data_IF_706786238108
#
_entry.id   IF_706786238108
#
_cell.length_a   1.000
_cell.length_b   1.000
_cell.length_c   1.000
_cell.angle_alpha   90.00
_cell.angle_beta   90.00
_cell.angle_gamma   90.00
#
_symmetry.space_group_name_H-M   'P 1'
#
loop_
_entity.id
_entity.type
_entity.pdbx_description
1 polymer ?
#
# COMPACT_ATOMS: atom_id res chain seq x y z
N UNK A 1 -30.38 -5.39 -25.64
CA UNK A 1 -28.77 -4.45 -25.07
C UNK A 1 -29.24 -3.98 -23.77
N UNK A 2 -30.24 -4.33 -23.39
CA UNK A 2 -30.36 -3.96 -21.49
C UNK A 2 -29.38 -4.81 -21.26
N UNK A 3 -29.63 -5.87 -20.94
CA UNK A 3 -28.89 -7.09 -20.09
C UNK A 3 -27.44 -6.84 -20.71
N UNK A 4 -26.83 -6.70 -21.59
CA UNK A 4 -25.45 -6.52 -21.91
C UNK A 4 -24.38 -5.42 -21.02
N UNK A 5 -25.87 -4.07 -20.50
CA UNK A 5 -24.75 -3.21 -20.15
C UNK A 5 -25.36 -3.89 -18.42
N UNK A 6 -26.29 -4.18 -17.81
CA UNK A 6 -26.32 -5.31 -16.96
C UNK A 6 -25.13 -5.80 -16.76
N UNK A 7 -24.55 -7.17 -17.36
CA UNK A 7 -24.06 -8.29 -17.46
C UNK A 7 -22.46 -6.93 -16.57
N UNK A 8 -21.90 -5.84 -17.57
CA UNK A 8 -20.97 -5.26 -17.57
C UNK A 8 -20.91 -4.36 -16.22
N UNK A 9 -22.06 -4.08 -15.57
CA UNK A 9 -21.90 -3.60 -14.78
C UNK A 9 -22.04 -4.30 -13.26
N UNK A 10 -22.49 -5.72 -13.19
CA UNK A 10 -21.65 -6.81 -12.68
C UNK A 10 -20.95 -7.32 -12.58
N UNK A 11 -19.83 -6.61 -13.94
CA UNK A 11 -18.69 -7.65 -13.79
C UNK A 11 -17.79 -6.21 -13.34
N UNK A 12 -18.37 -4.92 -13.62
CA UNK A 12 -17.22 -4.03 -12.67
C UNK A 12 -17.33 -3.66 -11.61
N UNK A 13 -18.69 -4.15 -10.87
CA UNK A 13 -18.73 -4.30 -9.37
C UNK A 13 -18.28 -5.26 -8.78
N UNK A 14 -18.03 -6.54 -9.39
CA UNK A 14 -16.89 -7.63 -8.80
C UNK A 14 -17.97 -8.58 -8.47
N UNK A 15 -19.23 -8.60 -9.22
CA UNK A 15 -20.53 -9.60 -9.02
C UNK A 15 -20.26 -10.54 -9.95
N UNK A 16 -19.29 -10.60 -10.91
CA UNK A 16 -19.54 -10.97 -11.93
C UNK A 16 -17.90 -11.79 -12.63
N UNK A 17 -17.53 -13.12 -12.47
CA UNK A 17 -16.14 -12.61 -13.13
C UNK A 17 -15.53 -13.08 -14.30
N UNK A 18 -14.67 -12.53 -14.60
CA UNK A 18 -14.52 -12.88 -16.28
C UNK A 18 -14.94 -14.09 -17.13
N UNK A 19 -14.97 -14.91 -16.69
CA UNK A 19 -14.96 -16.57 -17.32
C UNK A 19 -16.74 -16.50 -17.33
N UNK A 20 -17.53 -16.03 -16.45
CA UNK A 20 -19.09 -16.28 -16.07
C UNK A 20 -19.55 -14.77 -16.88
N UNK A 21 -18.80 -13.74 -17.01
CA UNK A 21 -19.10 -12.49 -17.95
C UNK A 21 -19.27 -13.04 -19.50
N UNK A 22 -17.95 -13.68 -19.82
CA UNK A 22 -18.24 -14.28 -21.12
C UNK A 22 -18.86 -15.48 -21.34
N UNK A 23 -19.65 -16.12 -20.61
CA UNK A 23 -20.26 -17.52 -20.58
C UNK A 23 -21.82 -16.16 -20.94
N UNK A 24 -21.93 -15.51 -20.24
CA UNK A 24 -23.68 -14.83 -20.26
C UNK A 24 -23.97 -14.15 -21.40
N UNK A 25 -22.58 -13.43 -21.39
CA UNK A 25 -22.70 -12.93 -23.38
C UNK A 25 -22.73 -13.57 -24.36
N UNK A 26 -22.23 -14.96 -24.41
CA UNK A 26 -22.00 -15.53 -25.82
C UNK A 26 -23.40 -16.26 -25.47
N UNK A 27 -24.21 -16.48 -24.14
CA UNK A 27 -25.64 -17.20 -24.11
C UNK A 27 -26.89 -15.92 -24.82
N UNK A 28 -26.12 -14.70 -24.86
CA UNK A 28 -26.92 -13.32 -25.45
C UNK A 28 -26.43 -13.68 -27.29
N UNK A 29 -25.68 -14.70 -27.89
CA UNK A 29 -25.02 -14.75 -28.90
C UNK A 29 -23.93 -13.77 -29.97
N UNK A 30 -23.51 -13.12 -28.56
CA UNK A 30 -22.03 -12.40 -28.99
C UNK A 30 -21.35 -12.79 -28.85
N UNK A 31 -20.26 -13.02 -30.21
CA UNK A 31 -19.50 -13.50 -30.71
C UNK A 31 -18.03 -13.23 -29.69
N UNK A 32 -17.18 -14.16 -29.47
CA UNK A 32 -16.13 -14.41 -28.52
C UNK A 32 -15.40 -13.07 -28.58
N UNK A 33 -14.82 -12.73 -29.92
CA UNK A 33 -14.56 -11.41 -30.56
C UNK A 33 -14.88 -10.00 -30.05
N UNK A 34 -16.09 -10.46 -30.17
CA UNK A 34 -17.25 -8.78 -29.60
C UNK A 34 -17.21 -8.89 -28.00
N UNK A 35 -17.19 -9.98 -27.77
CA UNK A 35 -17.38 -10.21 -25.93
C UNK A 35 -15.95 -10.02 -25.50
N UNK A 36 -14.59 -10.07 -26.05
CA UNK A 36 -13.56 -9.53 -25.78
C UNK A 36 -13.51 -8.33 -25.70
N UNK A 37 -13.79 -7.59 -27.16
CA UNK A 37 -13.77 -5.87 -27.08
C UNK A 37 -14.27 -5.37 -25.85
N UNK A 38 -15.63 -5.89 -25.94
CA UNK A 38 -16.94 -5.40 -24.97
C UNK A 38 -15.61 -5.67 -23.37
N UNK A 39 -14.80 -6.70 -22.90
CA UNK A 39 -14.18 -6.64 -21.77
C UNK A 39 -13.36 -6.12 -21.57
N UNK A 40 -12.75 -5.31 -22.48
CA UNK A 40 -11.41 -4.58 -22.64
C UNK A 40 -11.83 -3.00 -22.80
N UNK A 41 -12.71 -2.96 -22.97
CA UNK A 41 -13.86 -1.66 -23.13
C UNK A 41 -14.23 -1.53 -21.23
N UNK A 42 -14.79 -2.31 -20.92
CA UNK A 42 -15.07 -2.75 -19.56
C UNK A 42 -13.91 -2.71 -18.29
N UNK A 43 -12.78 -3.63 -18.80
CA UNK A 43 -11.92 -3.30 -17.88
C UNK A 43 -10.85 -1.95 -18.16
N UNK A 44 -11.39 -1.30 -18.86
CA UNK A 44 -10.90 0.11 -19.08
C UNK A 44 -11.62 1.15 -18.01
N UNK A 45 -12.77 0.73 -18.16
CA UNK A 45 -13.56 1.70 -17.08
C UNK A 45 -13.20 1.38 -15.73
N UNK A 46 -13.48 0.16 -15.37
CA UNK A 46 -13.08 -0.19 -14.33
C UNK A 46 -11.88 -0.09 -13.35
N UNK A 47 -10.73 0.55 -14.79
CA UNK A 47 -9.75 1.16 -13.56
C UNK A 47 -9.85 2.56 -12.76
N UNK A 48 -10.90 2.85 -12.55
CA UNK A 48 -11.11 3.98 -11.74
C UNK A 48 -10.94 3.31 -10.12
N UNK A 49 -9.86 3.38 -9.45
CA UNK A 49 -10.27 2.74 -8.31
C UNK A 49 -11.45 3.08 -7.32
N UNK A 50 -11.50 2.43 -6.53
CA UNK A 50 -12.74 2.43 -5.49
C UNK A 50 -12.24 2.67 -4.50
N UNK A 51 -12.68 3.83 -3.14
CA UNK A 51 -12.29 4.01 -2.01
C UNK A 51 -13.35 3.33 -1.45
N UNK A 52 -11.99 2.57 -0.06
CA UNK A 52 -12.62 1.80 1.03
C UNK A 52 -12.49 -0.19 0.31
N UNK A 53 -13.01 -0.54 1.23
CA UNK A 53 -13.04 -2.04 1.02
C UNK A 53 -12.41 -2.71 2.10
N UNK A 54 -12.76 -4.12 1.54
CA UNK A 54 -11.46 -4.94 2.52
C UNK A 54 -10.46 -5.84 1.53
N UNK A 55 -9.82 -5.95 2.37
CA UNK A 55 -8.19 -6.79 1.63
C UNK A 55 -8.10 -8.01 2.23
N UNK A 56 -7.87 -9.04 2.20
CA UNK A 56 -7.11 -10.03 3.08
C UNK A 56 -5.85 -10.73 1.85
N UNK A 57 -4.92 -10.65 3.05
CA UNK A 57 -3.53 -10.66 2.72
C UNK A 57 -3.35 -11.63 3.08
N UNK A 58 -2.71 -13.15 2.46
CA UNK A 58 -2.03 -14.24 3.20
C UNK A 58 -0.81 -13.97 2.96
N UNK A 59 -0.06 -14.37 3.85
CA UNK A 59 1.69 -14.57 4.25
C UNK A 59 1.95 -16.37 4.62
N UNK A 60 3.06 -16.87 4.18
CA UNK A 60 3.88 -17.91 4.34
C UNK A 60 4.36 -18.10 5.54
N UNK A 61 5.10 -17.13 6.15
CA UNK A 61 5.68 -17.22 7.35
C UNK A 61 5.05 -15.92 8.26
N UNK A 62 4.26 -16.66 9.19
CA UNK A 62 4.56 -16.09 10.51
C UNK A 62 4.74 -17.31 11.85
N UNK A 63 5.10 -16.62 13.19
CA UNK A 63 5.00 -17.43 14.06
C UNK A 63 5.15 -17.15 15.46
N UNK A 64 5.06 -17.56 16.77
CA UNK A 64 4.73 -16.89 18.22
C UNK A 64 5.63 -15.50 18.43
N UNK A 65 6.78 -15.17 17.47
CA UNK A 65 7.43 -14.04 17.93
C UNK A 65 7.23 -13.31 16.41
N UNK A 66 5.80 -12.60 16.30
CA UNK A 66 5.84 -12.28 14.96
C UNK A 66 5.35 -10.97 15.83
N UNK A 67 5.57 -9.57 15.76
CA UNK A 67 5.80 -8.24 16.08
C UNK A 67 5.38 -7.40 15.10
N UNK A 68 5.11 -5.87 15.78
CA UNK A 68 4.74 -4.70 15.18
C UNK A 68 5.76 -4.19 15.61
N UNK A 69 6.57 -4.21 16.70
CA UNK A 69 7.81 -3.04 16.63
C UNK A 69 8.95 -3.06 15.69
N UNK A 70 9.11 -2.14 14.76
CA UNK A 70 9.93 -1.92 13.50
C UNK A 70 11.48 -2.78 13.89
N UNK A 71 12.11 -2.17 15.22
CA UNK A 71 13.35 -2.49 15.37
C UNK A 71 13.63 -4.17 15.35
N UNK A 72 12.41 -4.86 15.95
CA UNK A 72 12.63 -6.61 16.49
C UNK A 72 12.11 -7.28 15.53
N UNK A 73 11.14 -6.63 14.24
CA UNK A 73 10.94 -6.96 12.92
C UNK A 73 11.80 -8.76 12.46
N UNK A 74 11.78 -9.56 12.19
CA UNK A 74 12.43 -11.08 11.89
C UNK A 74 11.42 -11.56 10.94
N UNK A 75 10.13 -11.06 10.52
CA UNK A 75 9.49 -11.83 9.60
C UNK A 75 9.01 -11.32 8.47
N UNK A 76 8.31 -12.12 6.74
CA UNK A 76 7.87 -11.14 6.14
C UNK A 76 6.50 -10.77 6.34
N UNK A 77 6.31 -11.20 7.54
CA UNK A 77 4.67 -11.12 7.93
C UNK A 77 4.73 -9.36 8.69
N UNK A 78 5.65 -9.41 9.85
CA UNK A 78 5.74 -7.79 10.44
C UNK A 78 6.53 -7.20 9.37
N UNK A 79 7.44 -6.92 8.45
CA UNK A 79 7.39 -6.02 7.82
C UNK A 79 6.43 -5.76 6.80
N UNK A 80 5.53 -6.69 6.45
CA UNK A 80 4.33 -6.13 5.75
C UNK A 80 3.39 -5.53 6.60
N UNK A 81 3.05 -6.06 7.93
CA UNK A 81 2.55 -5.12 8.38
C UNK A 81 2.85 -3.84 8.86
N UNK A 82 4.42 -3.75 8.97
CA UNK A 82 4.84 -2.59 9.27
C UNK A 82 5.22 -1.58 8.12
N UNK A 83 5.15 -2.11 7.06
CA UNK A 83 4.81 -1.19 5.81
C UNK A 83 3.14 -0.73 5.95
N UNK A 84 2.46 -1.32 6.17
CA UNK A 84 1.10 -1.32 6.53
C UNK A 84 0.47 0.05 7.21
N UNK A 85 1.48 0.49 8.24
CA UNK A 85 1.19 0.33 9.48
C UNK A 85 2.29 2.26 9.71
N UNK A 86 3.05 2.24 9.34
CA UNK A 86 4.45 2.84 9.53
C UNK A 86 4.66 3.67 8.29
N UNK A 87 5.49 4.94 8.71
CA UNK A 87 5.90 5.54 7.10
C UNK A 87 7.61 5.85 8.01
N UNK A 88 8.44 5.83 6.78
CA UNK A 88 9.38 6.00 7.18
C UNK A 88 10.22 7.43 6.70
N UNK A 89 11.45 7.88 7.29
CA UNK A 89 11.78 9.31 6.50
C UNK A 89 11.89 9.41 5.14
N UNK A 90 12.59 8.27 4.68
CA UNK A 90 12.51 7.65 3.60
C UNK A 90 12.46 6.92 2.80
N UNK A 91 11.77 6.64 1.43
CA UNK A 91 11.36 4.56 1.19
C UNK A 91 12.34 4.55 -0.06
N UNK A 92 13.05 2.79 0.15
CA UNK A 92 13.06 2.55 -0.65
C UNK A 92 12.77 2.30 -1.60
N UNK A 93 12.81 2.51 -3.10
CA UNK A 93 12.08 1.63 -4.44
C UNK A 93 12.37 0.40 -4.71
N UNK A 94 11.99 -0.10 -5.71
CA UNK A 94 12.06 -1.53 -6.23
C UNK A 94 13.69 -1.47 -7.22
N UNK A 95 13.86 -0.33 -7.66
CA UNK A 95 15.05 0.26 -8.43
C UNK A 95 15.65 0.69 -7.41
N UNK A 96 16.24 0.41 -6.51
CA UNK A 96 17.24 0.98 -5.35
C UNK A 96 17.35 2.77 -5.06
N UNK A 97 16.50 3.01 -5.71
CA UNK A 97 16.49 4.77 -5.62
C UNK A 97 15.64 5.28 -4.39
N UNK A 98 16.03 5.93 -3.76
CA UNK A 98 15.48 6.51 -2.39
C UNK A 98 14.42 7.85 -2.70
N UNK A 99 13.24 7.00 -2.06
CA UNK A 99 12.07 8.97 -2.78
C UNK A 99 11.72 9.39 -0.84
N UNK A 100 11.96 10.70 -0.93
CA UNK A 100 11.26 11.33 -0.02
C UNK A 100 9.56 10.66 0.56
N UNK A 101 9.42 10.35 1.91
CA UNK A 101 8.37 9.99 2.72
C UNK A 101 8.35 11.19 3.74
N UNK A 102 8.20 11.13 5.02
CA UNK A 102 8.21 11.69 6.39
C UNK A 102 9.13 12.76 6.10
N UNK A 103 10.37 12.63 5.31
CA UNK A 103 11.15 13.74 5.39
C UNK A 103 10.77 14.31 3.56
N UNK A 104 10.95 15.63 3.23
CA UNK A 104 10.21 16.58 2.22
C UNK A 104 11.80 16.19 1.39
N UNK A 105 12.57 16.64 2.10
CA UNK A 105 14.20 16.86 1.87
C UNK A 105 15.41 16.13 2.63
N UNK A 106 16.16 15.55 1.90
CA UNK A 106 17.29 15.13 2.94
C UNK A 106 19.10 15.18 2.00
N UNK A 107 19.70 15.65 2.66
CA UNK A 107 21.13 15.54 2.50
C UNK A 107 21.99 15.42 3.58
N UNK A 108 22.94 15.14 3.18
CA UNK A 108 24.65 14.81 3.93
C UNK A 108 25.32 16.12 3.51
N UNK A 109 26.52 16.12 4.65
CA UNK A 109 27.31 17.17 4.58
C UNK A 109 28.36 16.86 3.69
N UNK A 110 29.48 17.72 3.09
CA UNK A 110 30.23 16.82 2.26
C UNK A 110 31.12 15.62 2.37
N UNK A 111 31.16 15.08 3.76
CA UNK A 111 31.92 13.81 4.31
C UNK A 111 30.69 12.98 4.74
N UNK A 112 29.93 12.86 4.00
CA UNK A 112 28.66 12.38 4.68
C UNK A 112 28.86 11.79 6.59
N UNK A 113 28.96 12.67 6.83
CA UNK A 113 29.18 12.11 8.63
C UNK A 113 28.27 12.68 9.01
N UNK A 114 26.89 13.79 8.60
CA UNK A 114 26.09 14.58 9.14
C UNK A 114 25.04 14.30 8.22
N UNK A 115 23.68 14.17 8.85
CA UNK A 115 22.54 14.13 7.55
C UNK A 115 21.50 15.01 8.30
N UNK A 116 20.62 15.74 7.38
CA UNK A 116 19.78 16.73 7.68
C UNK A 116 18.70 16.09 6.84
N UNK A 117 17.46 16.45 7.80
CA UNK A 117 16.40 15.77 7.17
C UNK A 117 15.21 16.97 7.04
N UNK A 118 14.47 17.66 6.16
CA UNK A 118 13.44 18.82 6.46
C UNK A 118 12.14 17.68 6.41
N UNK A 119 11.84 17.50 7.71
CA UNK A 119 10.60 17.15 7.71
C UNK A 119 9.23 17.51 7.44
N UNK A 120 8.33 16.62 7.12
CA UNK A 120 6.97 17.20 6.03
C UNK A 120 5.95 17.67 7.12
N UNK A 121 5.36 18.64 7.21
CA UNK A 121 4.37 19.81 7.68
C UNK A 121 3.26 18.81 7.68
N UNK A 122 2.22 19.06 8.64
CA UNK A 122 0.82 18.84 9.33
C UNK A 122 0.75 17.05 8.83
N UNK A 123 2.17 16.35 8.89
CA UNK A 123 1.40 14.94 9.54
C UNK A 123 0.61 14.55 10.69
N UNK A 124 -0.04 13.43 10.87
CA UNK A 124 -0.64 13.46 12.02
C UNK A 124 -0.32 11.58 12.06
N UNK A 125 -0.80 11.20 13.15
CA UNK A 125 -0.44 9.67 13.66
C UNK A 125 -2.18 9.70 13.66
N UNK A 126 -2.50 8.30 13.86
CA UNK A 126 -3.48 7.62 13.51
C UNK A 126 -4.33 7.60 14.69
N UNK A 127 -3.72 8.38 15.76
CA UNK A 127 -4.84 9.19 17.53
C UNK A 127 -5.05 10.12 17.35
N UNK A 128 -4.30 10.85 15.95
CA UNK A 128 -4.62 12.44 15.40
C UNK A 128 -3.49 13.33 16.07
N UNK A 129 -2.37 12.64 16.74
CA UNK A 129 -1.34 13.40 17.77
C UNK A 129 -0.59 14.23 16.08
N UNK A 130 0.38 15.19 16.98
CA UNK A 130 1.25 15.92 14.87
C UNK A 130 2.33 14.76 15.31
N UNK A 131 2.81 14.75 14.04
CA UNK A 131 4.18 14.00 14.28
C UNK A 131 5.66 15.63 14.52
N UNK A 132 6.52 15.12 14.85
CA UNK A 132 7.36 16.27 15.19
C UNK A 132 8.61 15.62 14.82
N UNK A 133 9.60 15.92 15.66
CA UNK A 133 11.38 15.95 15.21
C UNK A 133 11.55 15.32 16.65
N UNK A 134 11.23 15.35 17.28
CA UNK A 134 10.70 14.49 19.00
C UNK A 134 10.45 13.42 18.98
N UNK A 135 10.06 12.71 18.00
CA UNK A 135 9.39 11.21 17.18
C UNK A 135 10.78 10.25 16.93
N UNK A 136 11.19 11.77 15.87
CA UNK A 136 12.37 11.04 14.97
C UNK A 136 13.04 10.91 16.21
N UNK A 137 13.28 11.61 16.82
CA UNK A 137 15.35 11.26 17.62
C UNK A 137 14.33 10.08 18.69
N UNK A 138 12.94 9.82 19.31
CA UNK A 138 12.91 8.88 20.26
C UNK A 138 13.07 7.94 19.29
N UNK A 139 12.27 7.74 17.67
CA UNK A 139 13.12 6.15 16.87
C UNK A 139 14.29 6.27 16.73
N UNK A 140 15.10 7.22 16.29
CA UNK A 140 16.51 6.87 16.15
C UNK A 140 17.06 6.48 17.31
N UNK A 141 17.08 6.96 18.63
CA UNK A 141 17.48 6.52 20.01
C UNK A 141 17.44 5.06 20.35
N UNK A 142 16.40 4.83 20.26
CA UNK A 142 15.57 3.24 20.11
C UNK A 142 17.06 2.41 19.20
N UNK A 143 16.85 2.64 18.07
CA UNK A 143 17.88 2.04 17.51
C UNK A 143 19.15 1.88 17.67
N UNK A 144 19.30 3.06 18.66
CA UNK A 144 21.28 3.04 18.74
C UNK A 144 21.15 2.39 19.89
N UNK A 145 19.66 1.25 20.71
CA UNK A 145 20.00 0.44 22.31
C UNK A 145 20.00 1.37 23.07
N UNK A 146 19.84 3.14 22.85
CA UNK A 146 19.07 3.46 24.00
C UNK A 146 17.93 3.44 24.43
N UNK A 147 18.36 2.67 26.17
CA UNK A 147 16.59 2.81 27.03
C UNK A 147 16.28 3.93 26.96
N UNK A 148 15.19 3.79 26.11
CA UNK A 148 13.91 4.47 25.97
C UNK A 148 13.45 4.63 27.56
N UNK A 149 12.77 6.11 27.86
CA UNK A 149 11.87 5.89 29.01
C UNK A 149 10.96 5.19 28.73
N UNK A 150 9.95 3.97 29.17
CA UNK A 150 8.79 3.55 29.13
C UNK A 150 7.97 4.88 29.46
N UNK A 151 7.25 5.17 28.30
CA UNK A 151 5.93 6.09 28.51
C UNK A 151 4.96 5.32 29.30
#
# INVERSE_FOLDING_TARGET
MKDVKELQQKYKDGDLNRRDFMKAVGALGITVSAAGSLLKATDAMAKTPRKGGSVRMASNLHGPDDQMDPIVMTSNIDYTRAHAAYNGLVQMRDNMQLKPELAEEYSPNSNATEWTFKLRKGVKFHDGSNFSADDVLWSMNRHLGEKTPSV
#
